data_IF_970014562512
#
_entry.id   IF_970014562512
#
_cell.length_a   1.000
_cell.length_b   1.000
_cell.length_c   1.000
_cell.angle_alpha   90.00
_cell.angle_beta   90.00
_cell.angle_gamma   90.00
#
_symmetry.space_group_name_H-M   'P 1'
#
loop_
_entity.id
_entity.type
_entity.pdbx_description
1 polymer ?
#
# COMPACT_ATOMS: atom_id res chain seq x y z
N UNK A 1 9.25 -12.59 3.80
CA UNK A 1 9.32 -11.92 5.23
C UNK A 1 8.10 -12.17 5.87
N UNK A 2 8.11 -12.03 6.85
CA UNK A 2 7.21 -12.42 8.02
C UNK A 2 6.24 -11.47 7.99
N UNK A 3 4.84 -12.45 9.06
CA UNK A 3 3.97 -11.43 9.60
C UNK A 3 4.42 -10.15 10.29
N UNK A 4 5.33 -10.67 11.11
CA UNK A 4 6.15 -10.01 12.38
C UNK A 4 6.57 -8.77 11.81
N UNK A 5 7.38 -9.15 10.75
CA UNK A 5 8.49 -8.39 9.73
C UNK A 5 7.60 -6.94 9.11
N UNK A 6 6.38 -7.21 8.44
CA UNK A 6 5.84 -6.61 7.62
C UNK A 6 4.88 -5.87 9.16
N UNK A 7 4.20 -6.00 10.21
CA UNK A 7 3.67 -5.79 11.00
C UNK A 7 4.24 -4.64 12.04
N UNK A 8 5.97 -4.78 11.73
CA UNK A 8 6.54 -3.68 12.15
C UNK A 8 6.84 -2.86 11.21
N UNK A 9 7.41 -2.67 10.76
CA UNK A 9 7.38 -2.23 9.21
C UNK A 9 6.24 -1.57 9.03
N UNK A 10 4.72 -1.59 9.28
CA UNK A 10 3.63 -1.05 8.55
C UNK A 10 3.84 -0.23 10.20
N UNK A 11 4.00 -1.00 11.17
CA UNK A 11 3.78 -0.24 12.53
C UNK A 11 5.10 1.44 12.75
N UNK A 12 5.91 1.21 11.96
CA UNK A 12 6.89 2.21 12.28
C UNK A 12 6.79 3.27 10.58
N UNK A 13 6.10 3.35 10.05
CA UNK A 13 5.78 3.90 9.32
C UNK A 13 4.35 5.24 9.49
N UNK A 14 3.33 4.03 10.15
CA UNK A 14 1.75 4.77 10.64
C UNK A 14 2.16 4.73 12.08
N UNK A 15 3.50 5.03 12.69
CA UNK A 15 4.28 5.78 14.05
C UNK A 15 2.94 5.10 15.47
N UNK A 16 2.83 3.51 14.79
CA UNK A 16 2.07 2.60 15.59
C UNK A 16 2.58 2.59 17.43
N UNK A 17 1.65 2.17 18.39
CA UNK A 17 2.37 2.06 19.06
C UNK A 17 2.68 0.33 19.37
N UNK A 18 2.92 -0.33 20.42
CA UNK A 18 3.62 -1.38 20.53
C UNK A 18 2.23 -2.36 20.40
N UNK A 19 1.59 -2.09 20.85
CA UNK A 19 0.06 -2.62 20.86
C UNK A 19 -0.75 -2.48 19.94
N UNK A 20 -0.73 -2.06 19.18
CA UNK A 20 -1.50 -1.29 17.37
C UNK A 20 -0.67 -2.41 16.44
N UNK A 21 1.15 -2.71 17.11
CA UNK A 21 2.03 -2.86 16.04
C UNK A 21 1.48 -4.92 16.64
N UNK A 22 1.37 -5.18 17.87
CA UNK A 22 1.09 -6.34 18.12
C UNK A 22 -0.63 -6.69 17.42
N UNK A 23 -1.58 -5.88 17.20
CA UNK A 23 -2.74 -6.31 16.86
C UNK A 23 -2.69 -6.45 15.60
N UNK A 24 -1.78 -5.15 14.82
CA UNK A 24 -1.14 -5.32 13.08
C UNK A 24 -1.00 -7.05 12.71
N UNK A 25 0.12 -7.33 13.78
CA UNK A 25 0.53 -8.46 13.55
C UNK A 25 -0.72 -9.66 13.51
N UNK A 26 -1.94 -9.77 14.75
CA UNK A 26 -2.67 -10.69 14.32
C UNK A 26 -3.47 -10.50 13.40
N UNK A 27 -4.02 -9.39 12.67
CA UNK A 27 -4.35 -8.89 11.84
C UNK A 27 -3.97 -9.66 10.21
N UNK A 28 -2.53 -9.28 10.58
CA UNK A 28 -1.98 -10.10 9.25
C UNK A 28 -1.37 -11.54 9.42
N UNK A 29 -1.52 -12.07 10.23
CA UNK A 29 -1.28 -13.30 10.57
C UNK A 29 -2.72 -14.40 10.04
N UNK A 30 -4.12 -13.44 9.98
CA UNK A 30 -5.53 -13.64 9.83
C UNK A 30 -6.26 -13.50 8.61
N UNK A 31 -5.64 -12.77 7.69
CA UNK A 31 -6.04 -11.82 6.87
C UNK A 31 -4.99 -11.98 5.43
N UNK A 32 -3.82 -11.79 6.03
CA UNK A 32 -3.18 -11.61 5.12
C UNK A 32 -2.43 -10.09 4.35
N UNK A 33 -1.38 -9.85 4.03
CA UNK A 33 -1.01 -8.03 3.52
C UNK A 33 -2.38 -7.15 2.84
N UNK A 34 -2.89 -7.91 1.55
CA UNK A 34 -3.57 -7.71 0.59
C UNK A 34 -5.11 -7.55 1.27
N UNK A 35 -5.43 -8.32 1.68
CA UNK A 35 -6.68 -8.80 2.31
C UNK A 35 -7.17 -7.56 3.64
N UNK A 36 -6.00 -7.72 4.70
CA UNK A 36 -5.83 -6.49 5.53
C UNK A 36 -6.02 -4.77 4.72
N UNK A 37 -5.84 -4.34 3.45
CA UNK A 37 -5.53 -3.01 3.49
C UNK A 37 -7.45 -2.84 2.29
N UNK A 38 -7.66 -4.47 1.86
CA UNK A 38 -9.14 -4.37 1.59
C UNK A 38 -10.14 -3.80 2.15
N UNK A 39 -9.74 -4.32 3.71
CA UNK A 39 -10.85 -4.82 4.83
C UNK A 39 -10.37 -3.53 6.22
N UNK A 40 -9.87 -2.29 5.93
CA UNK A 40 -9.57 -1.59 6.40
C UNK A 40 -10.52 -0.86 6.85
N UNK A 41 -11.47 -0.82 8.16
CA UNK A 41 -12.58 -0.36 8.36
C UNK A 41 -12.39 0.53 9.94
N UNK A 42 -13.60 0.79 10.33
CA UNK A 42 -14.09 1.67 11.78
C UNK A 42 -14.03 0.59 12.87
N UNK A 43 -14.45 -0.76 11.89
CA UNK A 43 -14.83 -1.96 13.36
C UNK A 43 -13.57 -2.78 13.76
N UNK A 44 -12.09 -2.18 12.86
CA UNK A 44 -10.90 -3.09 13.39
C UNK A 44 -10.38 -2.52 14.85
N UNK A 45 -9.69 -3.59 15.45
CA UNK A 45 -9.22 -3.22 16.67
C UNK A 45 -7.94 -2.20 16.88
N UNK A 46 -7.79 -1.13 15.53
CA UNK A 46 -6.82 0.19 15.88
C UNK A 46 -7.42 1.07 15.82
N UNK A 47 -6.49 1.98 16.51
CA UNK A 47 -6.98 2.99 16.59
C UNK A 47 -7.87 3.89 15.16
N UNK A 48 -8.33 4.66 15.32
CA UNK A 48 -8.72 5.82 14.24
C UNK A 48 -7.51 6.52 13.06
N UNK A 49 -6.60 6.86 13.96
CA UNK A 49 -5.70 7.73 13.46
C UNK A 49 -4.74 6.40 12.63
N UNK A 50 -4.59 5.52 13.16
CA UNK A 50 -3.59 4.16 13.11
C UNK A 50 -4.11 3.83 11.49
N UNK A 51 -5.58 3.69 10.99
CA UNK A 51 -6.63 3.39 10.46
C UNK A 51 -6.53 4.36 8.90
N UNK A 52 -6.59 5.51 9.42
CA UNK A 52 -6.66 7.06 8.35
C UNK A 52 -5.01 6.48 8.08
N UNK A 53 -3.94 6.26 8.62
CA UNK A 53 -2.89 6.10 7.92
C UNK A 53 -2.24 5.04 7.29
N UNK A 54 -3.11 3.87 7.81
CA UNK A 54 -2.68 3.15 6.81
C UNK A 54 -3.82 2.70 5.24
N UNK A 55 -4.96 3.49 5.29
CA UNK A 55 -5.51 3.95 4.43
C UNK A 55 -4.81 4.96 4.00
N UNK A 56 -3.69 6.18 3.64
CA UNK A 56 -3.20 6.82 3.25
C UNK A 56 -2.27 6.01 2.54
N UNK A 57 -1.24 5.26 3.22
CA UNK A 57 -0.32 4.40 3.04
C UNK A 57 -0.85 3.47 1.62
N UNK A 58 -2.09 2.75 1.47
CA UNK A 58 -2.78 1.88 0.81
C UNK A 58 -2.79 2.95 -0.79
N UNK A 59 -3.51 3.93 -0.65
CA UNK A 59 -3.64 5.14 -1.74
C UNK A 59 -2.17 5.77 -2.85
N UNK A 60 -1.06 5.66 -1.50
CA UNK A 60 0.34 6.39 -1.83
C UNK A 60 0.81 4.95 -2.59
N UNK A 61 0.69 3.79 -2.30
CA UNK A 61 1.28 2.23 -3.05
C UNK A 61 0.65 2.10 -4.47
N UNK A 62 -1.26 2.68 -4.35
CA UNK A 62 -1.96 2.33 -5.20
C UNK A 62 -0.82 3.37 -6.70
N UNK A 63 -0.53 4.64 -6.18
CA UNK A 63 -0.62 5.82 -7.07
C UNK A 63 0.83 5.62 -7.51
N UNK A 64 1.19 4.47 -6.90
CA UNK A 64 3.07 4.40 -7.50
C UNK A 64 3.25 3.33 -7.92
N UNK A 65 2.06 2.16 -8.42
CA UNK A 65 1.99 1.37 -9.16
C UNK A 65 1.46 1.39 -10.52
N UNK A 66 0.72 2.87 -10.47
CA UNK A 66 0.20 3.12 -11.88
C UNK A 66 0.79 3.49 -12.76
N UNK A 67 2.22 4.54 -11.82
CA UNK A 67 2.81 5.35 -12.62
C UNK A 67 3.94 4.49 -13.26
N UNK A 68 4.32 3.16 -12.85
CA UNK A 68 5.27 2.02 -13.49
C UNK A 68 4.42 1.33 -14.47
N UNK A 69 2.88 1.69 -15.18
CA UNK A 69 2.60 1.35 -16.04
C UNK A 69 2.65 2.25 -16.94
N UNK A 70 2.96 3.73 -16.52
CA UNK A 70 2.90 4.93 -17.61
C UNK A 70 4.41 4.99 -17.96
N UNK A 71 5.32 4.42 -17.38
CA UNK A 71 6.65 5.06 -18.98
C UNK A 71 7.05 4.34 -19.33
N UNK A 72 6.32 3.37 -19.50
CA UNK A 72 6.28 2.20 -21.12
C UNK A 72 5.64 2.41 -22.22
N UNK A 73 5.61 3.17 -22.61
CA UNK A 73 4.58 3.40 -23.87
C UNK A 73 5.12 4.96 -24.66
N UNK A 74 5.79 5.04 -24.98
CA UNK A 74 6.23 6.21 -26.11
C UNK A 74 7.41 6.37 -26.71
N UNK A 75 7.19 4.67 -27.11
CA UNK A 75 7.53 4.20 -28.58
C UNK A 75 6.86 3.95 -29.79
N UNK A 76 6.78 4.88 -29.89
CA UNK A 76 6.00 5.03 -31.74
C UNK A 76 6.62 5.82 -32.68
N UNK A 77 7.62 5.80 -32.95
CA UNK A 77 7.99 6.39 -34.36
C UNK A 77 6.80 6.06 -35.25
N UNK A 78 6.50 7.59 -35.56
CA UNK A 78 6.21 7.71 -37.06
C UNK A 78 5.67 9.19 -37.49
N UNK A 79 6.69 9.64 -38.44
CA UNK A 79 6.82 11.35 -38.59
C UNK A 79 8.06 12.10 -39.49
N UNK A 80 7.99 10.99 -40.30
CA UNK A 80 8.23 11.00 -41.64
C UNK A 80 7.75 11.80 -42.59
N UNK A 81 7.25 13.42 -43.02
CA UNK A 81 7.03 13.93 -43.90
C UNK A 81 7.29 13.31 -45.04
N UNK A 82 5.78 13.47 -45.58
CA UNK A 82 6.31 12.80 -47.63
C UNK A 82 6.96 13.77 -47.90
N UNK A 83 7.76 13.21 -49.40
CA UNK A 83 8.48 13.77 -50.73
C UNK A 83 7.79 14.69 -51.13
N UNK A 84 8.25 16.21 -51.49
CA UNK A 84 8.29 17.16 -52.51
C UNK A 84 9.82 17.12 -53.08
#
# INVERSE_FOLDING_TARGET
>A
MNNKDVAALLGELIEADENECARLEKLLARYGVVSLFQRLDEGMPLSTESLEKLRALQLLIDRMSQRDDTELGEENDYGLPPHE
#
